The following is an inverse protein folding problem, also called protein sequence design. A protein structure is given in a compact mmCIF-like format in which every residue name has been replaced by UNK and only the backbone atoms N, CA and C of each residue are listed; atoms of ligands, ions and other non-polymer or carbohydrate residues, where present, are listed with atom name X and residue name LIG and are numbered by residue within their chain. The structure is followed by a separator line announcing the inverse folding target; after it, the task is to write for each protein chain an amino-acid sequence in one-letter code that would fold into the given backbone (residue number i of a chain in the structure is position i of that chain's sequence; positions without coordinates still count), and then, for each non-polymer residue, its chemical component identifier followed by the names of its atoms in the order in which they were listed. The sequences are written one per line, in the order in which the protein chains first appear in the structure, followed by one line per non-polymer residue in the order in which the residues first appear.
data_IF_988207854026
#
_entry.id   IF_988207854026
#
_cell.length_a   1.000
_cell.length_b   1.000
_cell.length_c   1.000
_cell.angle_alpha   90.00
_cell.angle_beta   90.00
_cell.angle_gamma   90.00
#
_symmetry.space_group_name_H-M   'P 1'
#
loop_
_entity.id
_entity.type
_entity.pdbx_description
1 polymer ?
#
# COMPACT_ATOMS: atom_id res chain seq x y z
N UNK A 1 -18.53 1.66 2.34
CA UNK A 1 -17.36 1.17 3.27
C UNK A 1 -17.10 2.22 3.58
N UNK A 2 -16.18 2.11 5.22
CA UNK A 2 -15.90 3.40 6.10
C UNK A 2 -14.42 3.15 6.26
N UNK A 3 -13.98 4.20 5.15
CA UNK A 3 -12.56 4.36 4.95
C UNK A 3 -12.27 5.12 6.36
N UNK A 4 -12.64 5.65 7.16
CA UNK A 4 -12.13 6.12 8.31
C UNK A 4 -11.56 4.84 9.56
N UNK A 5 -12.03 3.77 9.43
CA UNK A 5 -11.66 2.58 10.05
C UNK A 5 -9.74 2.24 9.54
N UNK A 6 -9.75 2.35 7.97
CA UNK A 6 -8.85 1.86 7.23
C UNK A 6 -7.54 2.71 7.89
N UNK A 7 -8.08 4.17 7.55
CA UNK A 7 -6.90 5.19 8.25
C UNK A 7 -6.98 5.51 9.93
N UNK A 8 -7.51 5.35 10.71
CA UNK A 8 -7.08 4.76 12.24
C UNK A 8 -5.83 4.04 12.12
N UNK A 9 -6.38 2.31 11.41
CA UNK A 9 -5.50 1.45 11.62
C UNK A 9 -3.68 1.78 11.42
N UNK A 10 -3.58 2.64 10.12
CA UNK A 10 -2.41 3.12 9.36
C UNK A 10 -1.85 4.04 10.27
N UNK A 11 -2.67 5.06 10.30
CA UNK A 11 -2.24 6.07 11.29
C UNK A 11 -1.61 5.90 12.77
N UNK A 12 -1.69 4.94 13.22
CA UNK A 12 -1.83 4.24 14.61
C UNK A 12 -0.35 3.09 14.43
N UNK A 13 -0.28 2.74 12.87
CA UNK A 13 1.11 2.08 12.64
C UNK A 13 2.19 2.95 12.33
N UNK A 14 1.87 4.12 11.95
CA UNK A 14 2.62 4.71 10.80
C UNK A 14 3.32 5.73 11.95
N UNK A 15 2.56 6.05 13.34
CA UNK A 15 3.25 6.92 14.11
C UNK A 15 4.08 5.95 15.26
N UNK A 16 3.75 4.78 15.23
CA UNK A 16 4.30 3.99 15.48
C UNK A 16 6.14 3.43 15.73
N UNK A 17 5.63 3.00 14.26
CA UNK A 17 6.94 2.76 13.37
C UNK A 17 7.33 3.28 12.50
N UNK A 18 6.88 4.23 12.25
CA UNK A 18 7.82 4.88 10.86
C UNK A 18 7.83 4.54 9.48
N UNK A 19 7.06 3.71 9.36
CA UNK A 19 6.96 2.91 8.00
C UNK A 19 7.18 3.44 7.09
N UNK A 20 7.51 2.90 5.76
CA UNK A 20 7.77 3.36 4.29
C UNK A 20 5.69 3.20 3.71
N UNK A 21 6.23 4.00 2.42
CA UNK A 21 4.86 4.07 1.66
C UNK A 21 4.68 2.92 1.42
N UNK A 22 5.33 1.66 0.79
CA UNK A 22 5.27 0.59 0.27
C UNK A 22 4.37 -0.57 1.38
N UNK A 23 4.89 0.04 2.84
CA UNK A 23 4.04 -0.46 4.04
C UNK A 23 2.64 0.03 4.50
N UNK A 24 2.71 1.19 4.32
CA UNK A 24 1.62 1.72 4.21
C UNK A 24 0.52 1.10 3.05
N UNK A 25 0.86 1.38 2.04
CA UNK A 25 0.10 0.73 0.90
C UNK A 25 -0.26 -0.80 0.91
N UNK A 26 0.62 -1.54 1.41
CA UNK A 26 0.43 -2.81 1.94
C UNK A 26 -0.57 -3.32 3.07
N UNK A 27 -0.77 -2.60 4.53
CA UNK A 27 -1.70 -2.61 5.22
C UNK A 27 -3.37 -1.65 4.44
N UNK A 28 -3.27 -0.56 3.64
CA UNK A 28 -4.25 -0.28 3.38
C UNK A 28 -4.65 -1.51 2.67
N UNK A 29 -4.17 -2.55 1.38
CA UNK A 29 -4.66 -3.94 0.77
C UNK A 29 -4.86 -4.76 1.92
N UNK A 30 -4.22 -4.98 3.07
CA UNK A 30 -4.82 -6.04 4.07
C UNK A 30 -6.21 -5.40 4.86
N UNK A 31 -6.39 -4.54 4.76
CA UNK A 31 -7.69 -3.92 5.75
C UNK A 31 -8.66 -4.05 4.51
N UNK A 32 -8.62 -3.86 3.34
CA UNK A 32 -9.59 -3.53 2.23
C UNK A 32 -9.65 -5.18 1.29
N UNK A 33 -8.97 -6.30 2.02
CA UNK A 33 -9.40 -7.72 1.57
C UNK A 33 -8.47 -7.67 0.11
N UNK A 34 -7.09 -7.21 0.22
CA UNK A 34 -6.57 -7.16 -1.02
C UNK A 34 -7.41 -6.47 -2.44
N UNK A 35 -8.64 -5.74 -2.37
CA UNK A 35 -8.64 -5.38 -3.13
C UNK A 35 -8.18 -3.82 -3.90
N UNK A 36 -7.52 -4.00 -5.30
CA UNK A 36 -6.46 -3.24 -5.61
C UNK A 36 -7.27 -1.80 -5.70
N UNK A 37 -7.93 -1.72 -6.70
CA UNK A 37 -8.99 -0.62 -7.10
C UNK A 37 -9.23 0.16 -5.43
N UNK A 38 -10.39 -0.38 -4.19
CA UNK A 38 -10.95 -0.12 -2.92
C UNK A 38 -8.77 0.71 -2.97
N UNK A 39 -7.78 0.04 -2.71
CA UNK A 39 -7.02 0.49 -1.71
C UNK A 39 -6.48 1.25 -2.68
N UNK A 40 -6.30 1.56 -4.17
CA UNK A 40 -5.83 3.15 -4.94
C UNK A 40 -7.10 4.05 -4.75
N UNK A 41 -8.30 3.71 -4.79
CA UNK A 41 -9.06 4.93 -4.26
C UNK A 41 -9.18 5.52 -2.99
N UNK A 42 -8.89 4.51 -2.11
CA UNK A 42 -8.39 5.38 -0.35
C UNK A 42 -7.19 5.96 -0.58
N UNK A 43 -6.10 5.35 -1.43
CA UNK A 43 -4.71 6.38 -1.21
C UNK A 43 -5.18 8.07 -1.87
N UNK A 44 -5.55 8.15 -3.38
CA UNK A 44 -5.74 9.12 -3.46
C UNK A 44 -7.11 10.02 -3.00
N UNK A 45 -7.40 9.56 -1.94
CA UNK A 45 -8.77 10.17 -1.16
C UNK A 45 -8.12 10.95 0.06
N UNK A 46 -9.00 11.79 0.17
CA UNK A 46 -8.31 13.19 1.54
C UNK A 46 -8.28 12.18 2.60
N UNK A 47 -8.20 10.68 2.80
CA UNK A 47 -8.28 10.08 4.03
C UNK A 47 -6.80 9.36 3.87
N UNK A 48 -6.16 9.48 2.42
CA UNK A 48 -5.23 8.57 2.25
C UNK A 48 -3.99 9.64 2.05
N UNK A 49 -4.20 10.68 1.42
CA UNK A 49 -3.48 11.68 1.28
C UNK A 49 -2.28 11.54 0.17
N UNK A 50 -2.40 10.78 -0.96
CA UNK A 50 -1.05 10.40 -1.83
C UNK A 50 -1.66 11.23 -3.06
N UNK A 51 -0.75 11.77 -3.90
CA UNK A 51 -0.91 11.60 -5.06
C UNK A 51 -0.71 10.46 -6.43
N UNK A 52 -1.12 10.73 -7.35
CA UNK A 52 -1.70 9.97 -8.60
C UNK A 52 0.15 9.64 -8.58
N UNK A 53 1.09 10.57 -8.24
CA UNK A 53 2.54 10.38 -8.75
C UNK A 53 3.53 9.55 -7.79
N UNK A 54 2.54 9.51 -6.61
CA UNK A 54 3.23 8.78 -5.22
C UNK A 54 2.52 7.57 -5.46
N UNK A 55 1.02 7.17 -5.91
CA UNK A 55 1.08 6.01 -6.02
C UNK A 55 1.69 5.01 -7.07
N UNK A 56 2.06 5.92 -7.92
CA UNK A 56 2.64 5.43 -9.16
C UNK A 56 4.11 4.52 -8.77
N UNK A 57 4.65 5.67 -8.05
CA UNK A 57 5.99 4.96 -7.78
C UNK A 57 5.75 4.17 -6.55
N UNK A 58 4.88 3.79 -5.59
CA UNK A 58 4.41 2.65 -4.62
C UNK A 58 4.16 1.13 -5.70
N UNK A 59 3.44 1.54 -6.83
CA UNK A 59 3.40 0.66 -7.77
C UNK A 59 4.26 -0.26 -8.46
N UNK A 60 5.49 1.20 -8.83
CA UNK A 60 6.84 0.25 -9.60
C UNK A 60 7.85 -0.14 -8.42
N UNK A 61 7.56 -0.19 -7.50
CA UNK A 61 8.47 -0.40 -6.57
C UNK A 61 8.21 -1.71 -5.86
N UNK A 62 6.76 -1.67 -5.94
CA UNK A 62 5.91 -3.63 -5.66
C UNK A 62 6.68 -4.33 -7.08
N UNK A 63 6.26 -4.17 -8.05
CA UNK A 63 6.38 -4.59 -9.48
C UNK A 63 8.03 -4.93 -9.84
N UNK A 64 8.66 -3.99 -9.27
CA UNK A 64 10.35 -4.31 -9.30
C UNK A 64 10.32 -5.55 -8.11
N UNK A 65 9.77 -5.33 -6.95
CA UNK A 65 9.91 -6.20 -6.18
C UNK A 65 9.48 -7.89 -5.84
N UNK A 66 8.02 -7.89 -6.69
CA UNK A 66 7.82 -9.31 -7.14
C UNK A 66 8.57 -9.63 -8.45
N UNK A 67 9.25 -8.90 -8.87
CA UNK A 67 10.00 -9.48 -10.26
C UNK A 67 11.42 -10.21 -9.65
N UNK A 68 11.85 -9.46 -8.29
CA UNK A 68 13.32 -9.73 -8.14
C UNK A 68 12.55 -11.05 -7.17
N UNK A 69 11.82 -11.67 -6.48
CA UNK A 69 11.22 -12.61 -5.77
C UNK A 69 11.17 -13.75 -7.08
N UNK A 70 10.74 -13.43 -7.73
CA UNK A 70 10.18 -14.30 -8.93
C UNK A 70 11.59 -15.23 -9.59
N UNK A 71 12.31 -14.39 -9.95
CA UNK A 71 13.73 -14.57 -10.60
C UNK A 71 14.36 -15.11 -9.66
N UNK A 72 14.56 -15.36 -8.18
CA UNK A 72 15.03 -16.00 -7.31
C UNK A 72 14.12 -17.37 -7.49
N UNK A 73 12.99 -17.32 -7.71
CA UNK A 73 12.17 -18.70 -6.91
C UNK A 73 12.13 -19.41 -8.30
N UNK A 74 12.67 -19.32 -9.04
CA UNK A 74 13.04 -20.01 -10.66
C UNK A 74 14.42 -20.31 -10.92
N UNK A 75 15.43 -20.16 -9.78
CA UNK A 75 16.66 -20.41 -9.81
C UNK A 75 16.74 -21.12 -8.61
N UNK A 76 15.44 -22.50 -8.39
CA UNK A 76 15.86 -23.71 -8.09
C UNK A 76 15.97 -24.89 -8.93
#
# INVERSE_FOLDING_TARGET
MNFQRVRKIITTEAEIFNISDLRIYSLVLECLDYNKSLADEFMLSSLGGYDEKELERIHRIRDNTNKRVQNQACAF
#
